data_IF_820228149684
#
_entry.id   IF_820228149684
#
_cell.length_a   1.000
_cell.length_b   1.000
_cell.length_c   1.000
_cell.angle_alpha   90.00
_cell.angle_beta   90.00
_cell.angle_gamma   90.00
#
_symmetry.space_group_name_H-M   'P 1'
#
loop_
_entity.id
_entity.type
_entity.pdbx_description
1 polymer ?
#
# COMPACT_ATOMS: atom_id res chain seq x y z
N UNK A 1 0.39 -20.99 -51.35
CA UNK A 1 -0.44 -20.65 -52.45
C UNK A 1 -1.83 -20.53 -51.55
N UNK A 2 -2.53 -19.57 -51.69
CA UNK A 2 -4.10 -19.69 -52.26
C UNK A 2 -4.72 -18.38 -52.58
N UNK A 3 -4.60 -17.04 -53.05
CA UNK A 3 -5.47 -15.87 -52.59
C UNK A 3 -6.80 -16.41 -52.95
N UNK A 4 -7.75 -15.54 -52.36
CA UNK A 4 -9.15 -15.18 -53.05
C UNK A 4 -9.87 -14.21 -52.10
N UNK A 5 -10.57 -13.07 -52.25
CA UNK A 5 -10.31 -12.02 -53.08
C UNK A 5 -11.04 -10.70 -53.09
N UNK A 6 -11.17 -9.79 -53.40
CA UNK A 6 -11.44 -8.25 -52.62
C UNK A 6 -13.39 -7.93 -53.78
N UNK A 7 -13.94 -7.57 -53.08
CA UNK A 7 -14.89 -6.62 -53.99
C UNK A 7 -15.49 -5.32 -53.11
N UNK A 8 -15.68 -4.39 -54.12
CA UNK A 8 -15.86 -3.02 -53.34
C UNK A 8 -17.26 -3.09 -54.40
N UNK A 9 -18.39 -2.20 -53.44
CA UNK A 9 -19.49 -1.62 -54.12
C UNK A 9 -19.90 -0.24 -53.52
N UNK A 10 -19.37 0.85 -54.18
CA UNK A 10 -19.86 1.61 -54.10
C UNK A 10 -21.30 2.37 -54.88
N UNK A 11 -22.41 2.93 -53.92
CA UNK A 11 -23.86 3.32 -55.20
C UNK A 11 -23.50 4.71 -54.26
N UNK A 12 -23.77 5.68 -55.09
CA UNK A 12 -23.91 7.31 -55.45
C UNK A 12 -25.33 6.96 -55.98
N UNK A 13 -26.46 8.15 -55.07
CA UNK A 13 -27.63 8.66 -55.78
C UNK A 13 -27.28 10.10 -55.44
N UNK A 14 -27.66 10.74 -56.33
CA UNK A 14 -27.41 12.27 -56.34
C UNK A 14 -29.25 12.79 -56.45
N UNK A 15 -29.54 13.67 -55.77
CA UNK A 15 -31.00 14.16 -55.70
C UNK A 15 -30.70 15.58 -55.60
N UNK A 16 -30.66 16.56 -57.25
CA UNK A 16 -30.92 17.98 -57.22
C UNK A 16 -32.36 18.74 -57.17
N UNK A 17 -31.73 19.74 -56.37
CA UNK A 17 -32.99 20.83 -55.68
C UNK A 17 -32.40 21.55 -55.24
N UNK A 18 -32.48 23.25 -55.63
CA UNK A 18 -33.01 23.78 -56.60
C UNK A 18 -32.33 25.29 -56.30
N UNK A 19 -31.69 26.65 -57.08
CA UNK A 19 -31.94 27.40 -57.06
C UNK A 19 -33.26 29.02 -56.82
N UNK A 20 -33.19 29.55 -55.76
CA UNK A 20 -33.58 30.50 -55.86
C UNK A 20 -33.06 31.84 -55.18
N UNK A 21 -32.70 32.63 -56.33
CA UNK A 21 -32.06 33.60 -55.41
C UNK A 21 -32.65 34.56 -54.79
N UNK A 22 -31.99 35.32 -53.51
CA UNK A 22 -32.07 36.85 -53.31
C UNK A 22 -31.75 37.10 -51.64
N UNK A 23 -30.72 37.93 -51.49
CA UNK A 23 -30.63 38.84 -50.64
C UNK A 23 -29.74 38.72 -49.42
N UNK A 24 -28.84 39.62 -49.35
CA UNK A 24 -27.61 39.66 -48.34
C UNK A 24 -28.30 40.00 -46.92
N UNK A 25 -27.75 39.12 -45.82
CA UNK A 25 -27.96 38.92 -44.12
C UNK A 25 -26.57 39.23 -43.86
N UNK A 26 -26.72 39.71 -42.95
CA UNK A 26 -25.10 39.94 -41.94
C UNK A 26 -24.93 38.19 -41.47
N UNK A 27 -24.11 37.36 -41.98
CA UNK A 27 -23.71 36.17 -41.02
C UNK A 27 -22.94 36.82 -39.63
N UNK A 28 -23.99 37.27 -38.54
CA UNK A 28 -23.46 37.36 -36.90
C UNK A 28 -22.80 35.39 -36.87
N UNK A 29 -21.38 35.65 -36.71
CA UNK A 29 -20.94 34.59 -36.35
C UNK A 29 -21.31 34.20 -35.29
N UNK A 30 -21.84 33.40 -34.72
CA UNK A 30 -22.23 32.56 -33.82
C UNK A 30 -21.15 31.91 -33.22
N UNK A 31 -20.43 32.75 -32.64
CA UNK A 31 -18.92 31.78 -31.92
C UNK A 31 -19.56 30.80 -30.70
N UNK A 32 -19.89 29.39 -31.34
CA UNK A 32 -20.42 28.60 -30.19
C UNK A 32 -18.87 28.53 -28.81
N UNK A 33 -19.14 29.07 -28.44
CA UNK A 33 -18.25 28.87 -26.95
C UNK A 33 -18.73 27.16 -26.69
N UNK A 34 -17.88 26.97 -27.00
CA UNK A 34 -17.34 25.53 -26.58
C UNK A 34 -17.03 25.63 -24.76
N UNK A 35 -18.54 25.22 -23.84
CA UNK A 35 -18.37 25.23 -23.25
C UNK A 35 -17.03 24.17 -22.40
N UNK A 36 -15.57 24.06 -21.72
CA UNK A 36 -15.00 23.76 -21.45
C UNK A 36 -15.02 23.44 -20.34
N UNK A 37 -15.93 22.00 -19.69
CA UNK A 37 -16.31 21.76 -18.35
C UNK A 37 -14.60 21.65 -17.51
N UNK A 38 -14.72 22.38 -16.47
CA UNK A 38 -13.49 22.19 -16.02
C UNK A 38 -13.47 21.16 -15.10
N UNK A 39 -12.02 20.48 -15.29
CA UNK A 39 -11.78 19.17 -14.82
C UNK A 39 -11.24 19.22 -13.38
N UNK A 40 -12.16 18.90 -12.43
CA UNK A 40 -11.96 19.49 -11.25
C UNK A 40 -11.88 17.78 -10.08
N UNK A 41 -10.83 18.09 -9.52
CA UNK A 41 -10.47 16.66 -8.68
C UNK A 41 -10.37 16.81 -7.50
N UNK A 42 -11.07 16.82 -6.46
CA UNK A 42 -11.63 16.57 -4.88
C UNK A 42 -11.02 15.45 -4.00
N UNK A 43 -9.91 15.79 -3.11
CA UNK A 43 -9.14 15.27 -2.00
C UNK A 43 -9.34 15.83 -0.36
N UNK A 44 -9.43 14.59 0.06
CA UNK A 44 -9.00 14.81 1.62
C UNK A 44 -8.00 14.27 2.08
N UNK A 45 -7.21 14.66 3.31
CA UNK A 45 -6.33 14.49 4.17
C UNK A 45 -6.52 14.90 5.57
N UNK A 46 -6.02 13.80 6.04
CA UNK A 46 -5.54 13.90 7.70
C UNK A 46 -4.50 13.95 8.03
N UNK A 47 -3.67 14.89 8.80
CA UNK A 47 -2.48 14.34 9.71
C UNK A 47 -2.70 13.55 11.09
N UNK A 48 -1.57 13.32 11.87
CA UNK A 48 -1.30 12.48 12.95
C UNK A 48 -1.78 13.18 14.12
N UNK A 49 -2.36 14.62 13.46
CA UNK A 49 -3.13 15.43 14.77
C UNK A 49 -4.44 15.10 14.86
N UNK A 50 -4.94 14.68 13.57
CA UNK A 50 -6.62 14.59 13.49
C UNK A 50 -6.90 16.19 12.56
N UNK A 51 -6.00 16.94 12.16
CA UNK A 51 -6.46 17.85 11.32
C UNK A 51 -6.89 17.39 9.62
N UNK A 52 -8.15 18.18 9.46
CA UNK A 52 -7.93 17.81 8.13
C UNK A 52 -7.79 19.29 6.92
N UNK A 53 -7.56 18.41 5.88
CA UNK A 53 -7.62 19.64 5.10
C UNK A 53 -8.06 19.04 3.55
N UNK A 54 -9.00 19.04 3.36
CA UNK A 54 -9.54 19.44 1.96
C UNK A 54 -8.94 20.11 0.65
N UNK A 55 -9.21 19.32 -0.61
CA UNK A 55 -8.36 20.15 -1.42
C UNK A 55 -9.12 20.07 -2.99
N UNK A 56 -9.22 20.66 -3.51
CA UNK A 56 -10.37 20.59 -5.21
C UNK A 56 -9.07 21.62 -5.65
N UNK A 57 -8.81 20.07 -6.92
CA UNK A 57 -7.72 20.50 -7.97
C UNK A 57 -8.46 20.92 -9.20
N UNK A 58 -8.51 22.34 -9.65
CA UNK A 58 -8.99 22.43 -11.37
C UNK A 58 -7.42 22.40 -12.17
N UNK A 59 -7.29 20.97 -12.38
CA UNK A 59 -6.49 20.96 -13.64
C UNK A 59 -6.91 22.29 -14.83
N UNK A 60 -8.06 22.16 -14.93
CA UNK A 60 -7.88 23.08 -16.34
C UNK A 60 -7.34 24.32 -15.98
N UNK A 61 -7.92 25.15 -14.72
CA UNK A 61 -6.99 26.49 -14.54
C UNK A 61 -5.83 25.92 -13.65
N UNK A 62 -5.16 25.04 -13.14
CA UNK A 62 -4.05 25.15 -12.69
C UNK A 62 -4.04 25.61 -11.19
N UNK A 63 -5.32 25.54 -10.85
CA UNK A 63 -5.51 26.25 -9.27
C UNK A 63 -5.96 25.08 -8.47
N UNK A 64 -5.75 25.69 -7.31
CA UNK A 64 -6.33 24.28 -6.11
C UNK A 64 -6.72 25.17 -5.16
N UNK A 65 -7.94 25.03 -4.45
CA UNK A 65 -8.70 25.40 -3.16
C UNK A 65 -8.67 24.60 -2.21
N UNK A 66 -8.40 25.00 -0.90
CA UNK A 66 -8.22 24.56 -0.03
C UNK A 66 -8.66 24.62 1.03
N UNK A 67 -9.44 23.77 1.94
CA UNK A 67 -9.99 24.51 3.29
C UNK A 67 -9.44 23.24 4.60
N UNK A 68 -8.30 24.18 5.26
CA UNK A 68 -7.87 23.88 6.65
C UNK A 68 -8.27 24.37 7.62
N UNK A 69 -8.72 24.16 8.84
CA UNK A 69 -9.54 24.45 10.10
C UNK A 69 -10.16 25.78 9.65
N UNK A 70 -10.96 25.73 8.64
CA UNK A 70 -12.38 26.51 8.18
C UNK A 70 -11.27 27.60 7.10
N UNK A 71 -10.38 27.89 7.20
CA UNK A 71 -10.04 28.70 6.50
C UNK A 71 -9.57 28.04 5.02
N UNK A 72 -10.03 29.18 4.29
CA UNK A 72 -10.32 28.79 2.50
C UNK A 72 -9.35 29.13 2.10
N UNK A 73 -7.99 28.71 1.08
CA UNK A 73 -6.47 29.05 0.91
C UNK A 73 -6.94 28.62 -0.77
N UNK A 74 -6.65 29.45 -1.56
CA UNK A 74 -6.60 29.67 -3.34
C UNK A 74 -5.20 29.57 -3.76
N UNK A 75 -4.70 28.64 -4.60
CA UNK A 75 -3.92 28.37 -4.57
C UNK A 75 -3.06 28.57 -6.39
N UNK A 76 -2.57 28.75 -7.22
CA UNK A 76 -1.97 28.51 -8.61
C UNK A 76 -0.55 27.65 -8.29
N UNK A 77 -0.55 26.71 -9.70
CA UNK A 77 0.43 25.96 -9.77
C UNK A 77 1.50 26.08 -10.07
N UNK A 78 2.38 25.74 -9.56
CA UNK A 78 4.05 26.31 -9.87
C UNK A 78 4.71 24.88 -10.86
N UNK A 79 5.76 25.09 -11.37
CA UNK A 79 6.43 24.17 -12.09
C UNK A 79 7.23 23.18 -10.78
N UNK A 80 6.60 22.21 -11.23
CA UNK A 80 7.59 21.21 -10.45
C UNK A 80 7.96 20.04 -11.36
N UNK A 81 9.45 19.55 -10.51
CA UNK A 81 9.76 18.41 -11.65
C UNK A 81 8.94 17.38 -10.94
N UNK A 82 8.53 17.02 -10.28
CA UNK A 82 8.11 15.83 -9.80
C UNK A 82 6.86 15.99 -9.11
N UNK A 83 5.36 15.45 -9.12
CA UNK A 83 4.76 15.83 -7.88
C UNK A 83 3.72 17.12 -8.01
N UNK A 84 2.77 17.34 -7.25
CA UNK A 84 2.79 18.80 -7.23
C UNK A 84 3.13 19.82 -6.66
N UNK A 85 3.12 21.25 -7.09
CA UNK A 85 3.35 22.21 -6.09
C UNK A 85 2.44 23.83 -6.74
N UNK A 86 1.85 24.19 -5.80
CA UNK A 86 0.92 25.46 -5.47
C UNK A 86 0.96 26.47 -4.75
N UNK A 87 1.08 27.83 -5.15
CA UNK A 87 1.69 28.90 -4.15
C UNK A 87 0.74 29.80 -4.14
N UNK A 88 0.58 30.74 -2.92
CA UNK A 88 0.33 32.26 -2.97
C UNK A 88 1.98 32.63 -1.96
N UNK A 89 1.21 34.30 -1.70
CA UNK A 89 1.94 35.34 -0.86
C UNK A 89 2.21 34.25 0.42
N UNK A 90 1.51 33.22 0.93
CA UNK A 90 1.43 32.71 2.39
C UNK A 90 1.15 31.24 2.67
N UNK A 91 1.32 30.59 1.25
CA UNK A 91 1.06 29.33 1.15
C UNK A 91 1.60 28.61 0.39
N UNK A 92 2.37 27.04 0.42
CA UNK A 92 3.21 26.67 -0.59
C UNK A 92 2.57 25.19 0.21
N UNK A 93 1.61 24.48 -1.07
CA UNK A 93 1.43 23.10 -0.87
C UNK A 93 1.93 22.16 -1.86
N UNK A 94 3.01 21.23 -1.33
CA UNK A 94 3.47 20.23 -2.45
C UNK A 94 3.51 18.93 -1.73
N UNK A 95 3.65 17.87 -3.35
CA UNK A 95 3.15 16.76 -2.38
C UNK A 95 3.87 15.46 -3.43
N UNK A 96 3.62 14.50 -3.61
CA UNK A 96 3.21 13.28 -4.46
C UNK A 96 2.38 12.28 -4.18
N UNK A 97 1.71 11.91 -5.19
CA UNK A 97 0.79 10.79 -4.91
C UNK A 97 -0.06 11.41 -3.63
N UNK A 98 -0.11 10.66 -2.60
CA UNK A 98 -1.08 11.34 -1.18
C UNK A 98 -0.09 11.97 0.00
N UNK A 99 1.21 11.71 -0.34
CA UNK A 99 1.94 12.58 0.46
C UNK A 99 2.00 13.78 0.41
N UNK A 100 1.66 14.63 1.15
CA UNK A 100 1.18 16.52 0.90
C UNK A 100 1.91 16.70 2.56
N UNK A 101 2.38 18.10 1.98
CA UNK A 101 2.91 19.14 2.50
C UNK A 101 2.42 20.57 2.43
N UNK A 102 1.79 21.38 3.99
CA UNK A 102 1.49 22.59 3.40
C UNK A 102 2.21 23.57 4.16
N UNK A 103 2.47 24.21 3.76
CA UNK A 103 3.11 25.36 4.36
C UNK A 103 2.89 26.60 4.72
N UNK A 104 2.45 27.12 5.62
CA UNK A 104 2.38 28.93 5.84
C UNK A 104 3.81 30.03 6.22
N UNK A 105 3.69 30.74 5.42
CA UNK A 105 4.78 31.56 5.48
C UNK A 105 6.31 30.77 5.94
N UNK A 106 6.67 29.52 5.26
CA UNK A 106 7.83 29.03 5.31
C UNK A 106 7.72 27.74 6.32
N UNK A 107 6.69 27.23 7.55
CA UNK A 107 6.47 26.61 8.51
C UNK A 107 5.07 25.74 8.50
N UNK A 108 5.93 24.59 8.21
CA UNK A 108 4.98 23.32 7.84
C UNK A 108 4.08 23.30 9.22
N UNK A 109 2.51 23.55 8.60
CA UNK A 109 1.36 23.63 9.18
C UNK A 109 0.35 22.48 8.73
N UNK A 110 0.48 21.53 8.19
CA UNK A 110 0.46 20.00 7.79
C UNK A 110 1.15 19.15 7.04
N UNK A 111 0.95 17.93 7.84
CA UNK A 111 2.01 17.25 7.02
C UNK A 111 1.11 15.32 6.82
N UNK A 112 0.99 15.12 5.67
CA UNK A 112 0.31 13.69 5.75
C UNK A 112 1.39 12.86 4.86
N UNK A 113 1.38 11.49 5.36
CA UNK A 113 2.36 10.52 4.92
C UNK A 113 1.23 9.52 4.79
N UNK A 114 1.87 8.66 3.44
CA UNK A 114 0.64 7.31 3.08
C UNK A 114 1.41 6.27 3.83
N UNK A 115 1.17 6.14 4.84
CA UNK A 115 0.57 4.74 5.88
C UNK A 115 0.99 3.45 5.05
N UNK A 116 1.33 3.57 3.34
CA UNK A 116 2.09 2.14 3.35
C UNK A 116 3.12 1.09 4.16
N UNK A 117 2.43 -0.21 3.81
CA UNK A 117 3.04 -1.49 4.42
C UNK A 117 3.18 -2.93 3.12
N UNK A 118 4.60 -2.89 2.96
CA UNK A 118 4.84 -4.00 1.45
C UNK A 118 4.79 -5.41 2.59
N UNK A 119 4.50 -6.32 2.31
CA UNK A 119 4.99 -7.68 3.23
C UNK A 119 4.94 -8.45 1.68
N UNK A 120 5.49 -9.65 1.87
CA UNK A 120 5.70 -10.73 0.58
C UNK A 120 5.59 -12.12 1.96
N UNK A 121 4.66 -12.78 1.80
CA UNK A 121 4.27 -14.12 2.17
C UNK A 121 4.66 -15.23 1.30
N UNK A 122 4.98 -16.49 1.96
CA UNK A 122 5.02 -17.86 1.42
C UNK A 122 4.42 -18.70 1.83
N UNK A 123 3.39 -19.26 0.55
CA UNK A 123 2.69 -21.19 1.56
C UNK A 123 3.54 -21.46 1.74
N UNK A 124 3.09 -22.88 2.11
CA UNK A 124 4.24 -24.10 2.49
C UNK A 124 4.17 -25.01 1.30
N UNK A 125 3.72 -24.75 -0.02
CA UNK A 125 3.71 -24.97 -1.10
C UNK A 125 4.31 -24.39 -2.22
N UNK A 126 4.89 -23.30 -1.60
CA UNK A 126 6.10 -21.82 -1.84
C UNK A 126 5.08 -21.43 -3.06
N UNK A 127 3.84 -21.12 -3.19
CA UNK A 127 3.35 -20.42 -3.48
C UNK A 127 3.80 -18.53 -2.99
N UNK A 128 3.84 -17.49 -3.67
CA UNK A 128 4.19 -16.08 -3.36
C UNK A 128 2.70 -15.28 -3.03
N UNK A 129 2.72 -14.46 -1.86
CA UNK A 129 1.74 -13.29 -1.82
C UNK A 129 2.52 -11.98 -1.75
N UNK A 130 2.22 -11.27 -2.78
CA UNK A 130 2.90 -9.78 -2.30
C UNK A 130 1.70 -8.80 -2.38
N UNK A 131 1.89 -8.28 -1.13
CA UNK A 131 0.91 -7.24 -0.69
C UNK A 131 1.26 -5.48 -0.15
N UNK A 132 0.60 -4.89 -0.99
CA UNK A 132 0.99 -3.29 -0.60
C UNK A 132 -0.51 -3.10 0.02
N UNK A 133 -0.40 -2.28 1.36
CA UNK A 133 -1.69 -2.31 1.84
C UNK A 133 -1.23 -0.67 2.30
N UNK A 134 -2.17 0.15 1.62
CA UNK A 134 -2.35 1.36 2.31
C UNK A 134 -3.80 1.76 3.42
N UNK A 135 -2.71 2.01 4.53
CA UNK A 135 -3.73 2.47 5.53
C UNK A 135 -4.26 3.61 5.89
N UNK A 136 -3.72 4.75 4.71
CA UNK A 136 -4.65 5.82 5.05
C UNK A 136 -5.95 5.61 4.03
N UNK A 137 -6.02 5.02 2.73
CA UNK A 137 -6.67 4.88 2.01
C UNK A 137 -7.63 3.62 2.14
N UNK A 138 -6.87 2.61 3.29
CA UNK A 138 -7.85 1.64 3.62
C UNK A 138 -7.50 0.67 2.40
N UNK A 139 -6.97 0.70 1.40
CA UNK A 139 -6.77 -0.67 0.26
C UNK A 139 -5.79 -1.67 0.41
N UNK A 140 -5.58 -2.68 -0.17
CA UNK A 140 -4.79 -3.39 -0.62
C UNK A 140 -4.67 -3.66 -1.82
N UNK A 141 -3.70 -3.87 -2.82
CA UNK A 141 -2.76 -4.40 -3.55
C UNK A 141 -2.05 -5.75 -3.67
N UNK A 142 -2.93 -6.56 -4.07
CA UNK A 142 -2.08 -8.14 -3.98
C UNK A 142 -2.12 -8.82 -5.38
N UNK A 143 -0.48 -9.39 -5.46
CA UNK A 143 -0.07 -9.85 -6.02
C UNK A 143 -0.12 -11.63 -5.90
N UNK A 144 -0.57 -12.52 -6.59
CA UNK A 144 -0.78 -13.92 -6.46
C UNK A 144 0.74 -14.89 -7.31
N UNK A 145 1.42 -15.41 -6.70
CA UNK A 145 2.84 -15.43 -7.63
C UNK A 145 3.47 -14.71 -8.89
N UNK A 146 3.29 -13.68 -8.15
CA UNK A 146 3.83 -12.56 -9.26
C UNK A 146 2.60 -12.13 -10.54
N UNK A 147 1.60 -12.68 -10.17
CA UNK A 147 0.70 -12.64 -11.70
C UNK A 147 -0.21 -11.46 -11.49
N UNK A 148 -1.69 -11.29 -12.09
CA UNK A 148 -2.13 -10.46 -11.92
C UNK A 148 -2.75 -9.07 -10.72
N UNK A 149 -2.16 -8.17 -10.42
CA UNK A 149 -2.70 -7.21 -9.75
C UNK A 149 -4.36 -7.32 -9.28
N UNK A 150 -4.41 -7.57 -7.86
CA UNK A 150 -5.85 -7.55 -6.94
C UNK A 150 -5.80 -6.08 -6.42
N UNK A 151 -6.77 -5.72 -6.91
CA UNK A 151 -7.02 -4.42 -6.06
C UNK A 151 -8.02 -4.32 -5.18
N UNK A 152 -7.94 -4.20 -4.14
CA UNK A 152 -8.73 -4.70 -2.83
C UNK A 152 -9.45 -3.30 -1.63
N UNK A 153 -10.38 -3.59 -1.25
CA UNK A 153 -10.73 -2.34 -0.45
C UNK A 153 -11.16 -2.96 0.94
N UNK A 154 -10.58 -2.12 2.18
CA UNK A 154 -11.34 -2.74 3.35
C UNK A 154 -12.24 -2.64 3.70
N UNK A 155 -12.27 -3.51 4.88
CA UNK A 155 -13.64 -4.04 5.21
C UNK A 155 -13.40 -3.28 7.07
N UNK A 156 -14.38 -3.15 7.23
CA UNK A 156 -14.30 -3.30 8.77
C UNK A 156 -14.74 -4.11 9.92
N UNK A 157 -13.20 -5.21 10.18
CA UNK A 157 -13.25 -6.23 10.73
C UNK A 157 -13.62 -6.03 12.43
N UNK A 158 -14.14 -6.94 13.01
CA UNK A 158 -14.03 -6.75 14.40
C UNK A 158 -12.71 -6.92 15.27
N UNK A 159 -11.83 -7.71 14.31
CA UNK A 159 -10.53 -7.77 14.69
C UNK A 159 -9.57 -8.81 13.46
N UNK A 160 -8.16 -8.00 13.16
CA UNK A 160 -7.59 -8.77 12.11
C UNK A 160 -7.79 -7.62 10.69
N UNK A 161 -6.96 -8.19 9.96
CA UNK A 161 -7.31 -7.30 8.46
C UNK A 161 -8.33 -8.23 7.32
N UNK A 162 -9.18 -7.68 6.85
CA UNK A 162 -10.34 -7.29 6.17
C UNK A 162 -10.19 -6.68 4.39
N UNK A 163 -9.63 -7.19 3.60
CA UNK A 163 -9.68 -6.36 2.08
C UNK A 163 -10.94 -7.14 1.42
N UNK A 164 -11.37 -6.83 0.76
CA UNK A 164 -12.39 -7.68 -0.43
C UNK A 164 -12.48 -6.75 -1.84
N UNK A 165 -13.16 -7.57 -2.90
CA UNK A 165 -13.46 -7.05 -4.06
C UNK A 165 -14.94 -7.94 -4.56
N UNK A 166 -14.92 -7.84 -5.39
CA UNK A 166 -16.03 -8.51 -5.84
C UNK A 166 -16.13 -9.90 -6.00
N UNK A 167 -14.62 -10.63 -6.68
CA UNK A 167 -14.06 -11.98 -6.95
C UNK A 167 -13.29 -12.32 -5.96
N UNK A 168 -12.48 -11.48 -5.06
CA UNK A 168 -11.65 -11.38 -4.11
C UNK A 168 -11.75 -11.39 -2.62
N UNK A 169 -11.31 -12.07 -1.23
CA UNK A 169 -11.53 -11.37 0.08
C UNK A 169 -10.25 -12.28 0.56
N UNK A 170 -9.67 -11.37 1.16
CA UNK A 170 -8.31 -11.54 1.90
C UNK A 170 -8.37 -10.96 3.60
N UNK A 171 -7.65 -11.70 4.23
CA UNK A 171 -8.79 -11.76 5.85
C UNK A 171 -7.47 -12.83 6.60
N UNK A 172 -6.95 -11.86 7.52
CA UNK A 172 -6.29 -12.54 8.52
C UNK A 172 -5.88 -12.10 10.15
N UNK A 173 -5.03 -12.30 10.61
CA UNK A 173 -4.62 -11.65 11.79
C UNK A 173 -2.75 -11.68 11.76
N UNK A 174 -2.20 -11.00 12.03
CA UNK A 174 -0.49 -11.17 11.87
C UNK A 174 -0.25 -11.58 10.57
N UNK A 175 0.64 -12.64 10.48
CA UNK A 175 0.75 -13.25 9.57
C UNK A 175 -0.03 -14.32 8.88
N UNK A 176 -0.97 -14.40 10.02
CA UNK A 176 -1.93 -15.94 9.39
C UNK A 176 -3.00 -15.36 8.47
N UNK A 177 -3.03 -15.58 6.94
CA UNK A 177 -3.48 -14.68 5.88
C UNK A 177 -4.10 -15.69 5.26
N UNK A 178 -5.61 -15.47 4.77
CA UNK A 178 -6.14 -16.10 3.67
C UNK A 178 -6.62 -15.53 2.32
N UNK A 179 -6.15 -15.75 1.06
CA UNK A 179 -6.77 -15.39 0.22
C UNK A 179 -7.81 -16.21 -0.62
N UNK A 180 -9.31 -15.69 -0.82
CA UNK A 180 -9.93 -16.48 -1.41
C UNK A 180 -10.28 -15.80 -2.87
N UNK A 181 -10.39 -16.53 -3.64
CA UNK A 181 -11.42 -16.02 -5.14
C UNK A 181 -12.70 -17.19 -5.08
N UNK A 182 -13.74 -15.80 -5.49
CA UNK A 182 -14.61 -16.60 -5.76
C UNK A 182 -15.22 -17.38 -4.52
N UNK A 183 -15.14 -17.46 -3.39
CA UNK A 183 -15.04 -18.32 -1.67
C UNK A 183 -14.31 -19.38 -1.84
N UNK A 184 -13.27 -19.76 -2.76
CA UNK A 184 -12.48 -20.52 -3.08
C UNK A 184 -11.01 -20.37 -2.11
N UNK A 185 -10.68 -21.12 -1.30
CA UNK A 185 -9.24 -20.61 -0.67
C UNK A 185 -7.97 -20.83 -1.94
N UNK A 186 -7.50 -19.80 -2.27
CA UNK A 186 -6.38 -19.57 -3.23
C UNK A 186 -5.11 -19.53 -2.66
N UNK A 187 -4.92 -19.28 -2.14
CA UNK A 187 -3.30 -18.60 -0.97
C UNK A 187 -4.08 -18.39 0.82
N UNK A 188 -3.07 -19.50 1.80
CA UNK A 188 -2.93 -19.47 2.55
C UNK A 188 -1.48 -19.54 3.46
N UNK A 189 -1.43 -18.48 4.54
CA UNK A 189 0.25 -18.55 5.05
C UNK A 189 -0.60 -18.69 6.50
N UNK A 190 0.59 -19.78 7.06
CA UNK A 190 0.17 -19.40 8.94
C UNK A 190 1.40 -19.56 9.59
N UNK A 191 1.86 -18.78 10.71
CA UNK A 191 3.53 -18.51 10.75
C UNK A 191 2.88 -20.05 11.86
N UNK A 192 4.08 -20.72 12.19
CA UNK A 192 4.34 -21.71 12.35
C UNK A 192 5.57 -21.92 13.90
N UNK A 193 4.42 -21.04 14.65
CA UNK A 193 5.15 -20.20 16.46
C UNK A 193 5.18 -21.56 17.17
N UNK A 194 6.05 -21.70 18.01
CA UNK A 194 6.33 -22.90 18.54
C UNK A 194 6.74 -21.93 20.27
N UNK A 195 6.51 -22.20 21.46
CA UNK A 195 6.83 -21.54 22.72
C UNK A 195 7.36 -22.73 23.47
N UNK A 196 8.27 -22.15 24.24
CA UNK A 196 8.93 -23.70 25.08
C UNK A 196 9.46 -22.66 26.48
N UNK A 197 9.92 -23.33 27.61
CA UNK A 197 10.60 -22.50 28.43
C UNK A 197 10.51 -23.64 29.52
N UNK A 198 12.39 -23.34 29.99
CA UNK A 198 13.41 -24.45 30.25
C UNK A 198 13.70 -23.58 31.50
N UNK A 199 13.93 -24.23 32.66
CA UNK A 199 14.63 -23.95 33.68
C UNK A 199 15.96 -24.90 33.84
N UNK A 200 17.21 -24.00 34.71
CA UNK A 200 18.26 -24.58 34.88
C UNK A 200 18.50 -25.11 36.63
N UNK A 201 18.89 -25.56 36.74
CA UNK A 201 19.58 -26.41 38.29
C UNK A 201 19.77 -24.99 39.22
N UNK A 202 20.37 -23.62 38.31
CA UNK A 202 20.58 -22.24 39.32
C UNK A 202 18.85 -22.07 39.41
N UNK A 203 17.75 -22.66 38.77
CA UNK A 203 16.31 -21.86 39.22
C UNK A 203 16.34 -20.77 37.94
N UNK A 204 17.17 -20.48 37.18
CA UNK A 204 17.45 -19.63 36.18
C UNK A 204 16.06 -20.03 34.91
N UNK A 205 15.23 -19.19 34.34
CA UNK A 205 14.56 -19.63 33.30
C UNK A 205 14.84 -19.17 31.95
N UNK A 206 14.32 -19.44 31.12
CA UNK A 206 14.19 -19.52 29.71
C UNK A 206 13.42 -19.82 28.51
N UNK A 207 12.52 -18.98 28.12
CA UNK A 207 11.16 -18.42 27.89
C UNK A 207 11.87 -18.31 26.05
N UNK A 208 11.20 -19.17 25.27
CA UNK A 208 11.55 -18.88 23.95
C UNK A 208 10.20 -19.16 23.47
N UNK A 209 10.41 -17.87 22.22
CA UNK A 209 9.13 -18.17 21.09
C UNK A 209 10.17 -18.73 19.74
N UNK A 210 10.01 -19.40 19.15
CA UNK A 210 10.55 -19.90 17.84
C UNK A 210 9.51 -19.65 16.41
N UNK A 211 9.89 -18.95 15.62
CA UNK A 211 8.72 -18.46 14.35
C UNK A 211 9.57 -19.59 13.39
N UNK A 212 9.21 -21.06 13.01
CA UNK A 212 9.89 -21.92 11.86
C UNK A 212 9.27 -21.15 10.77
N UNK A 213 8.40 -20.38 10.46
CA UNK A 213 8.75 -20.01 9.01
C UNK A 213 9.59 -18.62 8.84
N UNK A 214 9.65 -17.68 9.74
CA UNK A 214 10.90 -16.74 9.13
C UNK A 214 11.83 -17.20 9.61
N UNK A 215 12.19 -18.62 10.58
CA UNK A 215 13.80 -18.97 11.05
C UNK A 215 13.83 -18.15 12.16
N UNK A 216 13.14 -17.16 12.82
CA UNK A 216 13.70 -16.50 14.04
C UNK A 216 13.28 -17.34 15.44
N UNK A 217 13.71 -16.93 16.64
CA UNK A 217 13.70 -17.16 17.84
C UNK A 217 13.45 -15.49 18.42
N UNK A 218 12.66 -15.94 19.35
CA UNK A 218 12.47 -14.63 20.57
C UNK A 218 12.66 -15.46 21.84
N UNK A 219 14.17 -15.03 23.01
CA UNK A 219 14.75 -15.50 24.19
C UNK A 219 14.58 -14.73 24.81
N UNK A 220 13.61 -15.03 26.30
CA UNK A 220 13.95 -14.33 27.17
C UNK A 220 14.69 -15.31 28.57
N UNK A 221 15.35 -14.53 28.98
CA UNK A 221 16.06 -15.01 30.38
C UNK A 221 15.69 -14.11 31.80
N UNK A 222 15.20 -15.50 32.35
CA UNK A 222 14.37 -14.57 33.34
C UNK A 222 13.59 -13.57 33.56
N UNK A 223 12.67 -13.60 32.46
CA UNK A 223 11.64 -12.73 32.42
C UNK A 223 12.34 -11.29 31.67
N UNK A 224 13.92 -11.31 31.91
CA UNK A 224 14.37 -10.07 30.90
C UNK A 224 14.22 -9.21 30.00
N UNK A 225 15.33 -8.86 29.23
CA UNK A 225 14.98 -7.97 28.01
C UNK A 225 14.72 -9.48 26.47
N UNK A 226 13.79 -8.86 25.72
CA UNK A 226 13.81 -9.54 24.92
C UNK A 226 15.00 -9.86 24.01
N UNK A 227 15.78 -10.82 23.46
CA UNK A 227 16.77 -11.28 22.83
C UNK A 227 16.10 -12.07 21.26
N UNK A 228 16.11 -11.34 20.13
CA UNK A 228 16.02 -11.61 19.01
C UNK A 228 16.90 -11.95 18.27
N UNK A 229 17.09 -13.52 17.51
CA UNK A 229 17.94 -14.49 16.92
C UNK A 229 17.55 -15.00 15.89
N UNK A 230 18.09 -15.18 14.80
CA UNK A 230 18.07 -15.35 13.47
C UNK A 230 18.85 -17.08 13.07
N UNK A 231 17.85 -17.86 13.03
CA UNK A 231 18.11 -18.98 12.81
C UNK A 231 19.79 -19.18 11.81
N UNK A 232 20.36 -20.13 11.71
CA UNK A 232 21.77 -20.48 10.71
C UNK A 232 21.66 -21.90 10.92
N UNK A 233 22.53 -22.46 10.22
CA UNK A 233 22.45 -23.92 9.43
C UNK A 233 23.08 -24.75 9.84
N UNK A 234 22.80 -25.89 11.16
CA UNK A 234 23.09 -26.21 12.26
C UNK A 234 23.84 -27.22 11.66
N UNK A 235 24.72 -28.34 11.75
CA UNK A 235 25.21 -29.74 11.59
C UNK A 235 24.49 -30.77 12.08
N UNK A 236 23.59 -30.59 13.45
CA UNK A 236 22.01 -31.21 13.80
C UNK A 236 21.72 -30.29 14.76
N UNK A 237 20.59 -30.33 15.38
CA UNK A 237 19.44 -29.47 16.09
C UNK A 237 19.38 -28.18 16.31
N UNK A 238 19.18 -27.38 17.06
CA UNK A 238 19.17 -25.80 16.46
C UNK A 238 20.14 -24.85 16.76
N UNK A 239 19.92 -24.00 15.98
CA UNK A 239 20.96 -23.00 16.21
C UNK A 239 20.32 -21.66 15.75
N UNK A 240 20.87 -20.65 16.57
CA UNK A 240 20.42 -19.07 16.30
C UNK A 240 21.11 -18.23 16.64
N UNK A 241 21.45 -16.94 16.09
CA UNK A 241 22.05 -16.17 16.64
C UNK A 241 21.70 -14.89 16.44
N UNK A 242 22.23 -13.85 17.08
CA UNK A 242 22.65 -12.27 16.55
C UNK A 242 23.90 -12.05 17.02
N UNK A 243 24.57 -10.76 16.97
CA UNK A 243 25.51 -9.95 17.35
C UNK A 243 26.44 -10.64 18.71
N UNK A 244 25.67 -10.93 19.39
CA UNK A 244 25.59 -10.62 21.27
C UNK A 244 25.44 -11.94 21.65
N UNK A 245 24.12 -12.57 20.83
CA UNK A 245 24.18 -13.92 21.64
C UNK A 245 23.99 -14.92 20.73
N UNK A 246 23.96 -16.20 21.40
CA UNK A 246 23.69 -17.93 20.69
C UNK A 246 23.19 -18.68 21.29
N UNK A 247 22.00 -18.88 20.55
CA UNK A 247 21.08 -20.23 21.25
C UNK A 247 21.65 -21.44 20.37
N UNK A 248 22.34 -22.55 20.97
CA UNK A 248 22.10 -23.57 20.55
C UNK A 248 21.29 -25.12 21.27
N UNK A 249 21.17 -25.65 20.53
CA UNK A 249 20.63 -27.71 21.32
C UNK A 249 20.09 -28.15 20.63
N UNK A 250 19.92 -29.43 21.26
CA UNK A 250 19.44 -30.54 20.44
C UNK A 250 18.39 -31.29 21.81
N UNK A 251 16.68 -31.57 21.00
CA UNK A 251 15.83 -31.84 22.15
C UNK A 251 15.59 -31.12 23.01
N UNK A 252 15.78 -31.49 24.48
CA UNK A 252 15.30 -30.48 25.56
C UNK A 252 16.90 -29.83 25.83
N UNK A 253 17.88 -30.38 25.30
CA UNK A 253 18.85 -29.55 25.76
C UNK A 253 19.44 -28.43 25.12
N UNK A 254 19.52 -27.05 25.78
CA UNK A 254 19.54 -26.10 25.01
C UNK A 254 20.50 -24.93 26.03
N UNK A 255 21.77 -24.39 25.51
CA UNK A 255 22.42 -23.73 25.71
C UNK A 255 22.40 -22.15 25.05
N UNK A 256 22.56 -21.00 26.33
CA UNK A 256 22.55 -19.83 25.85
C UNK A 256 23.89 -19.13 26.10
N UNK A 257 24.34 -18.47 25.18
CA UNK A 257 26.03 -17.65 25.15
C UNK A 257 25.81 -16.48 24.85
N UNK A 258 26.25 -15.23 25.53
CA UNK A 258 26.33 -14.02 25.69
C UNK A 258 28.02 -13.71 25.42
N UNK A 259 28.26 -12.82 23.99
CA UNK A 259 29.50 -12.55 24.07
C UNK A 259 30.53 -13.59 23.76
N UNK A 260 30.35 -14.99 24.20
CA UNK A 260 30.68 -16.02 24.01
C UNK A 260 30.97 -16.82 25.52
N UNK A 261 29.96 -16.63 26.48
CA UNK A 261 30.18 -16.72 27.54
C UNK A 261 29.08 -17.30 28.04
N UNK A 262 28.69 -18.53 28.28
CA UNK A 262 27.08 -19.50 28.95
C UNK A 262 26.54 -18.74 29.62
N UNK A 263 25.51 -18.29 29.94
CA UNK A 263 24.34 -17.47 30.55
C UNK A 263 23.22 -18.32 30.86
N UNK A 264 23.03 -19.60 29.98
CA UNK A 264 21.52 -20.45 30.33
C UNK A 264 22.41 -21.97 29.90
N UNK A 265 22.06 -22.81 30.76
CA UNK A 265 22.17 -24.36 30.15
C UNK A 265 21.25 -25.10 31.27
N UNK A 266 20.55 -26.21 30.33
CA UNK A 266 19.82 -27.20 30.96
C UNK A 266 20.00 -28.48 30.36
#
# INVERSE_FOLDING_TARGET
MTKTILTMTMLTALFLSSCKDSTKQENTQTSTTEQVTDDIVKSASTDKDGNNLEMAFNNTNGTATLNFQGETIDLVAEKSASGIWYTNEHYELRGKGNDIELKKDGKVIFTHDDAIINTSLKSKDGQTLDMTVNNTTNTAKVYLNGGEQIDLEGQNPASGIWYKNDQYELRGKGNDIELKKDGNVVFTHTDEIVTSSLKNDEGQTLDMTFNNTSNTAKVYLNGGEQIDLTGQKPASGIWYRNDQYELRGKGDNVELTKDGKTVFKN
#
